data_IF_421048475234
#
_entry.id   IF_421048475234
#
_cell.length_a   1.000
_cell.length_b   1.000
_cell.length_c   1.000
_cell.angle_alpha   90.00
_cell.angle_beta   90.00
_cell.angle_gamma   90.00
#
_symmetry.space_group_name_H-M   'P 1'
#
loop_
_entity.id
_entity.type
_entity.pdbx_description
1 polymer ?
#
# COMPACT_ATOMS: atom_id res chain seq x y z
N UNK A 1 23.43 19.40 -11.05
CA UNK A 1 22.24 19.64 -12.27
C UNK A 1 21.19 18.63 -12.23
N UNK A 2 21.24 17.25 -11.70
CA UNK A 2 20.23 16.21 -11.59
C UNK A 2 19.38 16.48 -10.51
N UNK A 3 19.59 17.15 -9.16
CA UNK A 3 18.52 17.72 -8.10
C UNK A 3 17.18 18.36 -7.93
N UNK A 4 17.83 18.90 -9.31
CA UNK A 4 16.33 20.53 -9.40
C UNK A 4 15.20 19.54 -10.39
N UNK A 5 15.61 18.46 -11.00
CA UNK A 5 14.21 18.24 -11.56
C UNK A 5 13.89 16.77 -10.68
N UNK A 6 14.01 16.59 -10.20
CA UNK A 6 13.13 15.60 -9.07
C UNK A 6 12.30 16.47 -7.79
N UNK A 7 12.70 17.98 -7.45
CA UNK A 7 11.85 18.26 -6.56
C UNK A 7 10.57 19.08 -7.63
N UNK A 8 11.31 18.96 -8.86
CA UNK A 8 9.98 20.48 -9.52
C UNK A 8 8.77 19.01 -9.83
N UNK A 9 8.72 17.48 -9.79
CA UNK A 9 7.63 17.15 -10.16
C UNK A 9 7.01 17.33 -8.90
N UNK A 10 7.73 16.98 -7.47
CA UNK A 10 6.56 17.23 -6.31
C UNK A 10 5.60 18.63 -6.13
N UNK A 11 5.93 19.39 -7.20
CA UNK A 11 5.07 20.94 -6.69
C UNK A 11 3.11 20.80 -7.20
N UNK A 12 3.52 19.85 -7.99
CA UNK A 12 1.83 19.87 -8.93
C UNK A 12 0.50 19.23 -8.63
N UNK A 13 1.30 18.16 -7.24
CA UNK A 13 -0.40 17.32 -7.05
C UNK A 13 -1.45 18.15 -5.71
N UNK A 14 -2.74 17.86 -6.74
CA UNK A 14 -3.55 18.42 -5.61
C UNK A 14 -3.33 17.49 -4.18
N UNK A 15 -3.34 18.30 -3.12
CA UNK A 15 -2.87 17.82 -1.88
C UNK A 15 -4.52 17.59 -1.73
N UNK A 16 -4.97 16.32 -2.01
CA UNK A 16 -5.85 15.84 -1.07
C UNK A 16 -5.69 15.62 0.30
N UNK A 17 -7.07 16.19 0.96
CA UNK A 17 -6.51 15.75 2.44
C UNK A 17 -6.26 14.36 2.76
N UNK A 18 -5.33 13.89 3.27
CA UNK A 18 -5.41 12.34 3.76
C UNK A 18 -6.25 11.64 4.46
N UNK A 19 -6.77 13.02 5.32
CA UNK A 19 -8.30 12.35 5.98
C UNK A 19 -9.46 12.40 5.13
N UNK A 20 -9.57 13.06 3.97
CA UNK A 20 -10.37 12.63 2.94
C UNK A 20 -10.56 10.68 2.40
N UNK A 21 -8.86 10.84 2.40
CA UNK A 21 -8.72 9.32 1.98
C UNK A 21 -9.24 8.08 3.01
N UNK A 22 -8.43 8.76 4.45
CA UNK A 22 -8.80 7.58 5.33
C UNK A 22 -10.55 7.35 5.81
N UNK A 23 -11.25 9.00 5.64
CA UNK A 23 -12.32 8.39 5.82
C UNK A 23 -13.30 8.20 4.36
N UNK A 24 -13.03 7.81 3.43
CA UNK A 24 -13.38 7.53 2.58
C UNK A 24 -12.85 5.74 2.35
N UNK A 25 -11.60 5.57 2.64
CA UNK A 25 -11.47 3.99 3.40
C UNK A 25 -12.81 3.43 4.25
N UNK A 26 -12.32 4.24 5.30
CA UNK A 26 -13.41 3.50 6.83
C UNK A 26 -14.92 3.22 6.16
N UNK A 27 -15.14 4.72 5.09
CA UNK A 27 -16.51 4.03 4.46
C UNK A 27 -17.14 2.86 3.36
N UNK A 28 -15.94 2.80 3.10
CA UNK A 28 -15.93 1.51 2.23
C UNK A 28 -15.65 0.21 2.70
N UNK A 29 -14.85 0.29 3.95
CA UNK A 29 -14.68 -0.93 4.31
C UNK A 29 -16.04 -0.71 5.74
N UNK A 30 -16.36 -0.04 6.13
CA UNK A 30 -17.87 -0.31 7.12
C UNK A 30 -19.24 -0.67 5.97
N UNK A 31 -18.92 -0.46 4.62
CA UNK A 31 -19.81 -0.93 3.52
C UNK A 31 -19.51 -2.19 3.12
N UNK A 32 -18.51 -3.05 3.11
CA UNK A 32 -18.22 -4.16 3.39
C UNK A 32 -18.45 -4.66 4.26
N UNK A 33 -18.15 -5.02 5.26
CA UNK A 33 -19.01 -5.37 6.87
C UNK A 33 -20.17 -5.54 6.50
N UNK A 34 -21.28 -4.35 6.16
CA UNK A 34 -22.72 -4.88 6.01
C UNK A 34 -22.74 -5.75 4.98
N UNK A 35 -22.44 -5.43 3.49
CA UNK A 35 -22.62 -6.54 2.61
C UNK A 35 -22.20 -8.10 2.60
N UNK A 36 -21.39 -7.94 3.21
CA UNK A 36 -20.63 -9.84 3.39
C UNK A 36 -21.07 -10.26 4.91
N UNK A 37 -21.24 -11.16 4.94
CA UNK A 37 -21.96 -11.96 6.26
C UNK A 37 -20.35 -12.84 6.52
N UNK A 38 -19.56 -12.69 6.35
CA UNK A 38 -18.24 -13.11 6.97
C UNK A 38 -17.21 -12.30 6.73
N UNK A 39 -16.33 -12.08 7.66
CA UNK A 39 -15.12 -11.52 7.82
C UNK A 39 -14.18 -11.65 6.69
N UNK A 40 -13.65 -13.32 6.56
CA UNK A 40 -13.21 -13.52 5.61
C UNK A 40 -13.36 -13.33 3.81
N UNK A 41 -14.38 -12.93 3.42
CA UNK A 41 -14.84 -12.44 2.70
C UNK A 41 -14.61 -11.16 2.44
N UNK A 42 -14.97 -10.11 3.26
CA UNK A 42 -14.80 -9.16 3.53
C UNK A 42 -12.40 -8.48 3.13
N UNK A 43 -11.82 -9.40 3.89
CA UNK A 43 -10.46 -9.92 3.63
C UNK A 43 -10.20 -9.83 2.28
N UNK A 44 -10.77 -10.80 1.67
CA UNK A 44 -10.63 -11.52 0.28
C UNK A 44 -10.77 -10.22 -0.81
N UNK A 45 -11.88 -9.44 -0.30
CA UNK A 45 -12.75 -8.38 -1.24
C UNK A 45 -11.76 -7.32 -1.38
N UNK A 46 -10.97 -7.20 0.13
CA UNK A 46 -10.29 -5.67 0.28
C UNK A 46 -8.83 -6.15 -0.24
N UNK A 47 -8.32 -7.20 -0.19
CA UNK A 47 -7.24 -7.69 -1.52
C UNK A 47 -6.98 -7.31 -3.01
N UNK A 48 -8.77 -8.01 -3.63
CA UNK A 48 -9.01 -8.32 -4.73
C UNK A 48 -8.88 -6.87 -4.82
N UNK A 49 -9.73 -5.80 -4.41
CA UNK A 49 -9.32 -4.48 -4.83
C UNK A 49 -8.10 -3.75 -4.73
N UNK A 50 -7.48 -4.12 -4.02
CA UNK A 50 -5.72 -3.48 -3.91
C UNK A 50 -5.06 -4.28 -5.02
N UNK A 51 -5.18 -5.32 -5.43
CA UNK A 51 -4.60 -5.90 -6.61
C UNK A 51 -5.09 -5.21 -7.79
N UNK A 52 -6.22 -4.87 -7.90
CA UNK A 52 -6.81 -3.90 -9.22
C UNK A 52 -6.11 -2.38 -9.23
N UNK A 53 -5.78 -2.32 -8.09
CA UNK A 53 -5.28 -0.38 -7.75
C UNK A 53 -3.57 -0.80 -7.94
N UNK A 54 -3.15 -1.97 -7.59
CA UNK A 54 -1.66 -2.10 -7.43
C UNK A 54 -1.07 -1.99 -9.20
N UNK A 55 -2.07 -3.22 -10.20
CA UNK A 55 -1.73 -3.26 -11.54
C UNK A 55 -1.77 -2.21 -12.04
N UNK A 56 -2.80 -0.66 -11.71
CA UNK A 56 -2.31 0.17 -12.43
C UNK A 56 -1.42 1.31 -11.77
N UNK A 57 -1.17 1.21 -10.64
CA UNK A 57 -0.60 2.36 -9.77
C UNK A 57 0.73 1.87 -10.17
N UNK A 58 1.27 1.04 -10.29
CA UNK A 58 2.96 0.44 -10.70
C UNK A 58 3.38 1.53 -11.95
N UNK A 59 2.36 1.43 -12.93
CA UNK A 59 2.87 2.38 -14.54
C UNK A 59 3.24 3.92 -13.90
N UNK A 60 2.12 4.53 -13.02
CA UNK A 60 2.75 5.91 -12.14
C UNK A 60 4.09 6.06 -11.17
N UNK A 61 3.95 4.74 -10.88
CA UNK A 61 5.07 4.39 -10.04
C UNK A 61 6.42 4.95 -10.39
N UNK A 62 6.40 3.79 -11.48
CA UNK A 62 7.40 3.46 -12.77
C UNK A 62 7.92 5.10 -13.37
N UNK A 63 6.91 5.68 -13.48
CA UNK A 63 7.08 7.00 -14.15
C UNK A 63 7.73 7.94 -13.57
N UNK A 64 7.03 7.94 -12.10
CA UNK A 64 7.63 9.21 -11.24
C UNK A 64 8.54 8.92 -10.55
N UNK A 65 9.27 7.47 -9.91
CA UNK A 65 9.95 7.28 -8.95
C UNK A 65 11.68 6.82 -9.93
N UNK A 66 10.92 6.49 -11.15
CA UNK A 66 12.23 5.61 -11.89
C UNK A 66 13.23 4.72 -11.15
N UNK A 67 12.79 3.88 -10.53
CA UNK A 67 13.48 3.38 -9.79
C UNK A 67 14.29 2.21 -9.98
N UNK A 68 14.43 2.37 -11.72
CA UNK A 68 15.10 0.95 -12.05
C UNK A 68 15.45 0.09 -12.20
N UNK A 69 15.54 -1.26 -12.27
CA UNK A 69 15.26 -2.77 -12.43
C UNK A 69 15.90 -2.91 -11.43
N UNK A 70 14.70 -3.70 -10.48
CA UNK A 70 15.31 -4.76 -9.23
C UNK A 70 16.06 -6.24 -9.97
N UNK A 71 16.73 -6.08 -9.28
CA UNK A 71 17.44 -7.82 -9.02
C UNK A 71 17.33 -8.97 -8.05
N UNK A 72 16.96 -7.96 -7.24
CA UNK A 72 16.65 -9.18 -5.78
C UNK A 72 15.87 -9.12 -4.84
N UNK A 73 15.45 -9.70 -3.99
CA UNK A 73 14.34 -9.31 -3.05
C UNK A 73 14.06 -7.93 -2.11
N UNK A 74 15.78 -7.62 -1.96
CA UNK A 74 15.79 -6.42 -1.37
C UNK A 74 15.65 -5.50 -1.84
N UNK A 75 15.81 -5.36 -3.51
CA UNK A 75 15.65 -4.13 -4.02
C UNK A 75 14.20 -4.04 -4.39
N UNK A 76 13.33 -4.53 -4.40
CA UNK A 76 11.67 -4.81 -4.42
C UNK A 76 11.47 -4.20 -2.66
N UNK A 77 11.66 -4.92 -1.91
CA UNK A 77 11.58 -4.02 -0.44
C UNK A 77 12.07 -3.14 -0.28
N UNK A 78 13.00 -2.11 -1.20
CA UNK A 78 13.69 -1.17 -0.76
C UNK A 78 12.17 0.07 -1.99
N UNK A 79 11.66 -0.73 -3.23
CA UNK A 79 10.81 -0.26 -4.04
C UNK A 79 9.99 0.03 -3.43
N UNK A 80 9.13 -0.78 -2.69
CA UNK A 80 7.93 -0.37 -1.90
C UNK A 80 8.45 0.33 -0.53
N UNK A 81 8.90 0.16 0.21
CA UNK A 81 9.02 1.66 1.08
C UNK A 81 8.84 3.16 0.35
N UNK A 82 9.50 3.09 -0.87
CA UNK A 82 9.90 4.01 -1.56
C UNK A 82 8.18 4.59 -1.80
N UNK A 83 7.57 3.59 -2.57
CA UNK A 83 6.23 3.63 -2.40
C UNK A 83 5.00 3.93 -1.53
N UNK A 84 5.85 3.86 -0.67
CA UNK A 84 4.70 3.88 0.87
C UNK A 84 5.26 5.40 1.20
N UNK A 85 6.40 5.46 0.73
CA UNK A 85 6.66 7.32 1.58
C UNK A 85 5.99 8.26 -0.24
N UNK A 86 5.92 7.94 -1.53
CA UNK A 86 5.44 8.38 -2.16
C UNK A 86 3.74 8.60 -2.73
N UNK A 87 3.30 8.05 -1.99
CA UNK A 87 2.03 7.65 -1.72
C UNK A 87 1.21 8.14 -0.59
N UNK A 88 1.31 7.42 0.64
CA UNK A 88 1.11 7.35 1.70
C UNK A 88 1.94 8.12 3.23
N UNK A 89 2.76 9.18 2.22
CA UNK A 89 3.72 9.60 3.09
C UNK A 89 3.95 9.18 3.94
N UNK A 90 4.48 7.80 4.33
CA UNK A 90 4.87 7.36 5.82
C UNK A 90 6.26 6.27 5.19
N UNK A 91 7.30 6.05 6.07
CA UNK A 91 8.10 5.22 5.47
C UNK A 91 8.16 4.16 6.29
N UNK A 92 7.28 3.13 5.96
CA UNK A 92 7.67 1.51 7.21
C UNK A 92 9.40 0.82 6.78
N UNK A 93 9.48 0.14 7.98
CA UNK A 93 10.49 -0.30 8.47
C UNK A 93 10.13 -1.55 8.01
N UNK A 94 11.31 -1.76 7.00
CA UNK A 94 11.62 -3.36 6.55
C UNK A 94 12.49 -4.24 7.23
N UNK A 95 12.50 -5.17 7.15
CA UNK A 95 13.03 -6.24 8.44
C UNK A 95 12.36 -7.97 8.32
N UNK A 96 12.82 -8.68 9.42
CA UNK A 96 12.63 -10.26 9.41
C UNK A 96 12.80 -11.36 8.21
N UNK A 97 14.00 -10.55 7.61
CA UNK A 97 13.97 -11.52 6.57
C UNK A 97 14.59 -12.99 7.03
N UNK A 98 13.83 -13.41 6.33
CA UNK A 98 14.45 -15.01 5.97
C UNK A 98 15.38 -15.87 5.87
N UNK A 99 16.11 -16.69 6.44
CA UNK A 99 17.61 -17.08 6.14
C UNK A 99 17.97 -17.75 5.10
N UNK A 100 16.93 -17.72 4.07
CA UNK A 100 16.82 -17.70 2.62
C UNK A 100 17.01 -16.63 1.71
N UNK A 101 16.47 -15.15 2.19
CA UNK A 101 16.19 -14.10 1.97
C UNK A 101 15.33 -13.59 0.83
N UNK A 102 14.65 -14.80 0.86
CA UNK A 102 13.45 -14.96 -0.43
C UNK A 102 11.54 -14.52 0.81
N UNK A 103 12.24 -14.12 1.65
CA UNK A 103 10.98 -13.59 2.63
C UNK A 103 11.08 -12.20 3.48
N UNK A 104 10.43 -11.37 3.84
CA UNK A 104 10.50 -10.44 4.59
C UNK A 104 9.62 -9.51 4.81
N UNK A 105 9.46 -8.94 6.14
CA UNK A 105 8.24 -7.93 6.44
C UNK A 105 8.30 -6.48 6.78
N UNK A 106 7.28 -6.08 5.80
CA UNK A 106 6.86 -4.78 5.68
C UNK A 106 5.90 -4.01 7.57
N UNK A 107 6.44 -3.43 8.20
CA UNK A 107 6.09 -2.94 9.15
C UNK A 107 5.30 -1.61 9.37
N UNK A 108 4.55 -1.24 9.57
CA UNK A 108 3.71 0.38 9.74
C UNK A 108 3.72 0.73 11.24
N UNK A 109 4.47 1.51 11.62
CA UNK A 109 4.32 2.19 12.92
C UNK A 109 3.68 3.04 13.26
N UNK A 110 2.90 3.74 12.21
CA UNK A 110 1.70 4.36 11.94
C UNK A 110 1.16 3.74 10.86
N UNK A 111 0.02 3.57 10.83
CA UNK A 111 -1.06 3.14 9.88
C UNK A 111 -1.78 4.45 9.22
N UNK A 112 -1.53 4.91 8.72
CA UNK A 112 -2.77 6.29 8.18
C UNK A 112 -4.19 5.87 8.14
N UNK A 113 -4.09 4.90 7.37
CA UNK A 113 -5.91 4.09 6.90
C UNK A 113 -6.78 4.08 7.86
N UNK A 114 -5.79 3.61 8.97
CA UNK A 114 -6.29 3.09 10.50
C UNK A 114 -6.33 4.12 11.31
N UNK A 115 -5.89 5.66 11.41
CA UNK A 115 -6.04 6.73 12.35
C UNK A 115 -7.40 6.86 12.97
N UNK A 116 -8.23 6.96 12.48
CA UNK A 116 -9.75 7.05 12.95
C UNK A 116 -10.66 5.90 13.08
N UNK A 117 -10.06 4.62 12.87
CA UNK A 117 -11.03 3.16 12.36
C UNK A 117 -10.88 3.01 13.91
N UNK A 118 -12.30 2.73 14.37
CA UNK A 118 -12.62 1.71 15.50
C UNK A 118 -13.42 0.13 15.28
N UNK A 119 -12.97 -0.85 15.83
CA UNK A 119 -13.34 -2.27 14.70
C UNK A 119 -14.58 -2.76 16.22
N UNK A 120 -15.65 -3.08 15.58
CA UNK A 120 -16.53 -3.72 16.94
C UNK A 120 -15.98 -5.29 16.89
N UNK A 121 -15.92 -5.69 18.12
CA UNK A 121 -16.14 -6.93 18.61
C UNK A 121 -16.41 -8.56 17.94
N UNK A 122 -17.17 -8.20 16.32
CA UNK A 122 -17.51 -8.97 15.91
C UNK A 122 -16.71 -9.15 14.79
N UNK A 123 -15.73 -8.37 14.67
CA UNK A 123 -15.05 -7.90 13.46
C UNK A 123 -13.24 -8.57 13.79
N UNK A 124 -13.53 -9.02 14.79
CA UNK A 124 -12.05 -9.80 15.23
C UNK A 124 -10.78 -10.70 14.48
N UNK A 125 -11.64 -11.00 13.29
CA UNK A 125 -10.94 -11.94 11.97
C UNK A 125 -10.28 -10.57 10.56
N UNK A 126 -10.62 -9.16 11.07
CA UNK A 126 -10.82 -8.15 9.44
C UNK A 126 -9.23 -7.53 9.97
N UNK A 127 -8.87 -8.10 8.66
CA UNK A 127 -7.50 -7.00 8.45
C UNK A 127 -7.70 -5.77 7.74
N UNK A 128 -8.42 -5.16 8.50
CA UNK A 128 -8.90 -3.97 8.36
C UNK A 128 -8.01 -2.78 6.99
N UNK A 129 -6.42 -3.12 7.13
CA UNK A 129 -5.52 -3.13 5.78
C UNK A 129 -5.25 -3.87 4.69
N UNK A 130 -5.92 -5.15 4.52
CA UNK A 130 -5.73 -6.08 3.32
C UNK A 130 -5.70 -5.38 2.13
N UNK A 131 -6.13 -4.04 1.71
CA UNK A 131 -6.17 -3.52 0.56
C UNK A 131 -5.02 -3.29 -0.22
N UNK A 132 -3.81 -3.12 1.20
CA UNK A 132 -2.30 -2.58 1.03
C UNK A 132 -1.60 -3.63 0.29
N UNK A 133 -2.06 -5.00 1.15
CA UNK A 133 -1.12 -6.33 0.76
C UNK A 133 -1.71 -6.54 -0.99
N UNK A 134 -3.01 -6.55 -1.07
CA UNK A 134 -3.36 -6.60 -2.45
C UNK A 134 -2.61 -5.51 -3.65
N UNK A 135 -2.33 -4.32 -2.90
CA UNK A 135 -1.91 -3.28 -4.29
C UNK A 135 -0.50 -3.99 -3.99
N UNK A 136 0.63 -4.41 -2.91
CA UNK A 136 1.60 -4.64 -3.12
C UNK A 136 1.92 -5.71 -4.21
N UNK A 137 1.22 -6.77 -3.47
CA UNK A 137 0.97 -8.20 -4.97
C UNK A 137 0.73 -7.56 -6.53
N UNK A 138 -0.46 -6.95 -6.66
CA UNK A 138 -0.85 -6.03 -8.06
C UNK A 138 0.38 -5.84 -8.99
N UNK A 139 1.12 -4.74 -8.02
CA UNK A 139 2.46 -3.84 -8.18
C UNK A 139 3.26 -4.65 -8.65
N UNK A 140 3.82 -5.96 -8.23
CA UNK A 140 4.80 -7.09 -7.89
C UNK A 140 4.48 -7.51 -9.11
N UNK A 141 3.68 -8.10 -9.31
CA UNK A 141 3.50 -9.32 -10.63
C UNK A 141 3.56 -8.12 -11.80
N UNK A 142 2.51 -7.22 -12.17
CA UNK A 142 3.04 -6.16 -13.61
C UNK A 142 4.63 -5.71 -13.36
N UNK A 143 5.18 -5.58 -12.62
CA UNK A 143 6.17 -5.04 -12.64
C UNK A 143 7.80 -6.38 -13.17
N UNK A 144 7.21 -7.64 -13.24
CA UNK A 144 7.95 -8.67 -13.02
C UNK A 144 9.38 -9.03 -12.12
N UNK A 145 8.67 -8.36 -10.88
CA UNK A 145 9.46 -8.45 -9.61
C UNK A 145 9.40 -10.08 -9.31
#
# INVERSE_FOLDING_TARGET
MAGAVAMSVWSSQSTKSGELFTLTYGSLVAQLIKDYENVDDVNRQLERMGYNIGVRLIEDFLARANPGRCYDLRDTADKIQQAFRLYLGVTPNVGCWSPAGDEFSVTLDQNPLAEFAELPEHCLGLRYSNILAGVIRGACEMAEF
#
